data_IF_151185898827
#
_entry.id   IF_151185898827
#
_cell.length_a   1.000
_cell.length_b   1.000
_cell.length_c   1.000
_cell.angle_alpha   90.00
_cell.angle_beta   90.00
_cell.angle_gamma   90.00
#
_symmetry.space_group_name_H-M   'P 1'
#
loop_
_entity.id
_entity.type
_entity.pdbx_description
1 polymer ?
#
# COMPACT_ATOMS: atom_id res chain seq x y z
N UNK A 1 -7.08 11.17 -15.27
CA UNK A 1 -8.41 11.55 -14.61
C UNK A 1 -8.64 11.18 -13.08
N UNK A 2 -7.65 10.30 -12.43
CA UNK A 2 -8.15 9.25 -11.13
C UNK A 2 -7.41 9.87 -9.98
N UNK A 3 -6.40 10.76 -9.99
CA UNK A 3 -5.64 10.76 -8.68
C UNK A 3 -6.31 11.77 -7.80
N UNK A 4 -7.43 12.82 -8.61
CA UNK A 4 -8.05 13.59 -7.34
C UNK A 4 -8.70 13.42 -5.97
N UNK A 5 -9.62 12.16 -6.58
CA UNK A 5 -10.44 11.29 -5.44
C UNK A 5 -9.89 10.28 -4.42
N UNK A 6 -8.76 10.02 -5.04
CA UNK A 6 -7.88 8.96 -4.06
C UNK A 6 -7.46 9.87 -2.76
N UNK A 7 -6.84 11.09 -3.30
CA UNK A 7 -6.71 12.28 -2.33
C UNK A 7 -7.43 12.68 -1.48
N UNK A 8 -8.66 13.19 -1.76
CA UNK A 8 -9.78 13.52 -0.84
C UNK A 8 -10.35 12.50 0.01
N UNK A 9 -10.57 11.13 -0.54
CA UNK A 9 -10.67 10.43 0.80
C UNK A 9 -9.60 9.86 2.00
N UNK A 10 -8.34 10.27 1.32
CA UNK A 10 -7.49 9.76 2.30
C UNK A 10 -7.42 11.44 3.47
N UNK A 11 -8.03 12.66 3.07
CA UNK A 11 -8.29 13.74 3.94
C UNK A 11 -8.97 13.08 4.46
N UNK A 12 -10.48 12.53 4.29
CA UNK A 12 -11.62 12.37 4.84
C UNK A 12 -11.05 11.28 6.11
N UNK A 13 -10.12 10.25 6.04
CA UNK A 13 -10.00 9.59 6.49
C UNK A 13 -9.18 9.44 7.77
N UNK A 14 -8.29 10.86 7.55
CA UNK A 14 -6.89 11.21 8.42
C UNK A 14 -8.07 12.05 9.04
N UNK A 15 -9.15 13.05 9.20
CA UNK A 15 -9.87 14.42 9.59
C UNK A 15 -10.95 13.10 10.78
N UNK A 16 -11.68 11.84 10.01
CA UNK A 16 -12.02 11.09 10.97
C UNK A 16 -11.62 10.67 12.37
N UNK A 17 -10.27 10.40 11.81
CA UNK A 17 -8.99 9.96 12.61
C UNK A 17 -8.84 10.91 13.76
N UNK A 18 -8.75 12.15 13.74
CA UNK A 18 -8.27 13.16 14.56
C UNK A 18 -9.56 13.44 15.26
N UNK A 19 -10.95 13.07 14.99
CA UNK A 19 -12.22 13.45 15.30
C UNK A 19 -12.23 12.00 17.03
N UNK A 20 -11.85 10.92 16.33
CA UNK A 20 -11.68 9.73 17.46
C UNK A 20 -11.00 10.16 18.91
N UNK A 21 -9.78 10.43 17.87
CA UNK A 21 -8.66 10.89 19.48
C UNK A 21 -9.24 11.79 20.06
N UNK A 22 -9.52 13.58 19.66
CA UNK A 22 -10.43 14.06 19.98
C UNK A 22 -11.24 13.57 21.17
N UNK A 23 -12.54 12.98 20.16
CA UNK A 23 -13.72 12.18 21.35
C UNK A 23 -12.64 11.36 22.70
N UNK A 24 -11.93 10.66 22.21
CA UNK A 24 -10.86 9.86 23.33
C UNK A 24 -10.21 10.85 24.33
N UNK A 25 -9.56 11.69 23.93
CA UNK A 25 -9.21 12.91 24.87
C UNK A 25 -10.15 13.87 25.77
N UNK A 26 -11.52 13.83 25.41
CA UNK A 26 -12.88 14.38 25.93
C UNK A 26 -13.85 13.71 27.22
N UNK A 27 -13.38 12.25 26.86
CA UNK A 27 -14.17 10.76 27.71
C UNK A 27 -12.67 10.89 28.88
N UNK A 28 -11.24 10.81 28.75
CA UNK A 28 -10.26 11.07 29.33
C UNK A 28 -10.13 11.58 30.59
N UNK A 29 -10.51 13.45 30.39
CA UNK A 29 -11.04 14.35 31.21
C UNK A 29 -12.20 14.59 31.78
N UNK A 30 -13.53 13.63 31.51
CA UNK A 30 -14.46 13.60 32.08
C UNK A 30 -15.75 14.21 31.09
N UNK A 31 -15.14 14.94 30.13
CA UNK A 31 -16.08 16.01 29.52
C UNK A 31 -17.36 15.13 28.86
N UNK A 32 -16.90 14.04 28.69
CA UNK A 32 -17.83 13.18 27.51
C UNK A 32 -17.83 11.74 28.11
N UNK A 33 -19.11 11.07 28.07
CA UNK A 33 -19.16 9.94 29.04
C UNK A 33 -19.35 8.61 27.35
N UNK A 34 -18.24 8.52 26.73
CA UNK A 34 -17.90 7.50 25.75
C UNK A 34 -18.46 5.80 26.30
N UNK A 35 -19.75 5.22 25.68
CA UNK A 35 -20.18 3.89 25.98
C UNK A 35 -19.30 3.31 25.46
N UNK A 36 -18.91 2.14 26.50
CA UNK A 36 -17.86 0.80 25.61
C UNK A 36 -18.51 0.10 24.50
N UNK A 37 -19.90 0.24 24.10
CA UNK A 37 -20.79 -0.13 23.40
C UNK A 37 -20.33 0.39 21.58
N UNK A 38 -20.00 1.97 21.61
CA UNK A 38 -19.34 2.63 20.95
C UNK A 38 -18.09 2.19 20.74
N UNK A 39 -17.17 1.83 21.70
CA UNK A 39 -15.95 1.67 21.28
C UNK A 39 -15.93 0.56 20.86
N UNK A 40 -16.29 -0.48 21.35
CA UNK A 40 -16.71 -1.84 20.02
C UNK A 40 -17.04 -1.63 19.09
N UNK A 41 -17.64 -0.51 18.59
CA UNK A 41 -18.46 -0.82 17.07
C UNK A 41 -17.35 -0.12 16.24
N UNK A 42 -16.64 0.86 17.26
CA UNK A 42 -15.31 1.66 16.45
C UNK A 42 -14.30 0.64 16.58
N UNK A 43 -14.01 -0.29 17.29
CA UNK A 43 -12.64 -0.97 17.26
C UNK A 43 -13.52 -2.24 16.01
N UNK A 44 -14.25 -2.78 16.36
CA UNK A 44 -14.63 -3.97 14.87
C UNK A 44 -14.55 -3.06 13.76
N UNK A 45 -15.32 -1.70 13.61
CA UNK A 45 -15.11 -1.69 11.86
C UNK A 45 -13.85 -1.42 11.88
N UNK A 46 -12.50 -0.88 12.44
CA UNK A 46 -11.23 -0.68 12.24
C UNK A 46 -11.21 -2.09 11.96
N UNK A 47 -10.74 -3.41 12.52
CA UNK A 47 -10.61 -5.07 11.99
C UNK A 47 -10.99 -4.81 11.06
N UNK A 48 -12.79 -5.22 10.69
CA UNK A 48 -12.88 -5.08 9.46
C UNK A 48 -12.52 -4.52 8.34
N UNK A 49 -11.86 -3.06 8.28
CA UNK A 49 -11.49 -2.24 7.46
C UNK A 49 -10.10 -3.14 7.13
N UNK A 50 -9.10 -3.09 8.19
CA UNK A 50 -7.97 -3.53 8.32
C UNK A 50 -8.08 -4.99 7.43
N UNK A 51 -9.19 -5.52 7.53
CA UNK A 51 -9.27 -7.45 6.93
C UNK A 51 -9.58 -6.93 5.38
N UNK A 52 -10.58 -6.03 5.23
CA UNK A 52 -10.05 -5.57 3.72
C UNK A 52 -9.48 -5.23 3.01
N UNK A 53 -8.16 -4.27 3.70
CA UNK A 53 -7.22 -3.98 3.31
C UNK A 53 -6.39 -4.75 3.47
N UNK A 54 -6.32 -5.79 3.87
CA UNK A 54 -5.55 -6.96 4.17
C UNK A 54 -5.73 -8.10 2.86
N UNK A 55 -7.07 -8.42 2.69
CA UNK A 55 -7.51 -8.99 1.80
C UNK A 55 -7.33 -8.76 0.07
N UNK A 56 -7.37 -7.06 -0.10
CA UNK A 56 -6.68 -6.80 -1.05
C UNK A 56 -5.30 -7.37 -1.80
N UNK A 57 -4.62 -7.18 -0.34
CA UNK A 57 -2.69 -7.02 -0.96
C UNK A 57 -2.35 -8.37 -1.20
N UNK A 58 -3.24 -9.57 -0.14
CA UNK A 58 -3.15 -10.47 -0.28
C UNK A 58 -3.18 -11.54 -1.79
N UNK A 59 -4.95 -10.86 -2.40
CA UNK A 59 -4.84 -12.15 -3.19
C UNK A 59 -4.42 -10.80 -4.38
N UNK A 60 -4.71 -9.24 -4.65
CA UNK A 60 -4.12 -8.46 -5.82
C UNK A 60 -2.44 -9.21 -5.74
N UNK A 61 -2.11 -10.18 -5.31
CA UNK A 61 -0.84 -11.04 -5.84
C UNK A 61 -1.06 -12.45 -6.67
N UNK A 62 -2.42 -12.85 -7.03
CA UNK A 62 -2.86 -13.38 -8.00
C UNK A 62 -3.54 -12.89 -9.10
N UNK A 63 -3.54 -13.31 -10.24
CA UNK A 63 -4.09 -13.04 -11.49
C UNK A 63 -5.20 -13.64 -11.58
N UNK A 64 -6.59 -13.39 -11.28
CA UNK A 64 -7.34 -14.31 -12.11
C UNK A 64 -8.59 -13.54 -12.06
N UNK A 65 -9.34 -14.08 -13.19
CA UNK A 65 -10.61 -13.19 -13.18
C UNK A 65 -12.16 -14.07 -11.80
N UNK A 66 -11.78 -15.16 -11.75
CA UNK A 66 -12.88 -15.28 -10.56
C UNK A 66 -12.17 -14.68 -9.12
N UNK A 67 -11.10 -14.91 -8.95
CA UNK A 67 -10.33 -14.03 -7.49
C UNK A 67 -10.34 -13.19 -7.47
N UNK A 68 -10.71 -12.27 -9.04
CA UNK A 68 -10.75 -10.81 -8.88
C UNK A 68 -12.33 -10.25 -8.50
N UNK A 69 -13.13 -11.48 -9.06
CA UNK A 69 -14.81 -10.89 -8.04
C UNK A 69 -14.90 -11.50 -6.81
N UNK A 70 -14.32 -12.75 -6.16
CA UNK A 70 -14.32 -12.74 -4.93
C UNK A 70 -13.37 -12.11 -4.05
N UNK A 71 -12.68 -11.26 -4.37
CA UNK A 71 -12.18 -10.07 -3.66
C UNK A 71 -12.76 -9.21 -3.97
N UNK A 72 -13.26 -8.34 -4.88
CA UNK A 72 -14.54 -7.39 -4.70
C UNK A 72 -15.43 -7.70 -3.64
N UNK A 73 -16.07 -8.65 -3.83
CA UNK A 73 -17.17 -9.47 -3.43
C UNK A 73 -16.53 -9.01 -1.99
N UNK A 74 -15.88 -10.11 -0.66
CA UNK A 74 -15.44 -10.08 -0.17
C UNK A 74 -15.00 -8.83 0.62
N UNK A 75 -14.05 -7.56 0.11
CA UNK A 75 -14.27 -6.37 0.51
C UNK A 75 -15.46 -5.82 0.77
N UNK A 76 -16.33 -5.88 -0.01
CA UNK A 76 -17.64 -5.38 0.21
C UNK A 76 -18.51 -5.18 0.99
N UNK A 77 -18.45 -6.32 1.37
CA UNK A 77 -18.73 -7.09 2.61
C UNK A 77 -18.30 -7.18 3.89
N UNK A 78 -16.68 -6.55 4.00
CA UNK A 78 -16.16 -5.92 5.05
C UNK A 78 -16.34 -4.76 5.29
N UNK A 79 -16.66 -3.87 4.28
CA UNK A 79 -16.83 -2.49 4.11
C UNK A 79 -18.70 -2.28 5.03
N UNK A 80 -19.42 -3.00 4.36
CA UNK A 80 -20.76 -3.04 4.99
C UNK A 80 -20.66 -3.58 6.26
N UNK A 81 -19.92 -4.82 6.86
CA UNK A 81 -19.63 -4.64 8.19
C UNK A 81 -19.13 -3.84 8.65
N UNK A 82 -17.93 -2.85 8.18
CA UNK A 82 -17.61 -2.33 9.28
C UNK A 82 -18.38 -0.58 9.31
N UNK A 83 -19.68 -0.38 8.38
CA UNK A 83 -20.79 0.54 8.40
C UNK A 83 -21.54 0.68 9.61
N UNK A 84 -22.29 -0.87 9.49
CA UNK A 84 -23.03 -1.67 10.42
C UNK A 84 -22.80 -1.66 11.94
N UNK A 85 -21.27 -1.94 12.00
CA UNK A 85 -20.56 -1.58 13.42
C UNK A 85 -20.32 -0.61 13.90
N UNK A 86 -20.26 0.20 13.20
CA UNK A 86 -20.33 1.89 13.73
C UNK A 86 -21.92 2.48 13.94
N UNK A 87 -22.23 2.00 13.19
CA UNK A 87 -23.87 2.83 13.19
C UNK A 87 -24.89 1.84 13.94
N UNK A 88 -24.87 0.64 13.83
CA UNK A 88 -26.01 -0.15 14.47
C UNK A 88 -25.81 -0.49 15.79
N UNK A 89 -24.52 -1.64 15.25
CA UNK A 89 -23.93 -1.98 16.72
C UNK A 89 -24.06 -1.56 18.35
N UNK A 90 -23.54 0.08 18.16
CA UNK A 90 -23.46 0.41 19.45
C UNK A 90 -25.32 0.41 20.00
N UNK A 91 -26.64 1.02 19.48
CA UNK A 91 -27.98 0.54 19.46
C UNK A 91 -28.81 -0.73 19.21
N UNK A 92 -27.71 -1.63 18.81
CA UNK A 92 -28.93 -2.90 18.84
C UNK A 92 -29.23 -3.43 20.38
N UNK A 93 -30.20 -3.40 20.77
CA UNK A 93 -30.69 -4.40 21.87
C UNK A 93 -29.83 -5.19 22.55
N UNK A 94 -29.61 -6.59 21.73
CA UNK A 94 -27.99 -7.21 22.23
C UNK A 94 -27.09 -6.76 22.86
N UNK A 95 -26.49 -5.69 22.17
CA UNK A 95 -25.66 -5.06 22.70
C UNK A 95 -26.10 -4.17 24.42
N UNK A 96 -26.97 -3.05 24.21
CA UNK A 96 -27.52 -2.50 25.45
C UNK A 96 -28.06 -3.34 26.53
N UNK A 97 -28.57 -4.73 26.41
CA UNK A 97 -29.14 -5.46 27.51
C UNK A 97 -27.83 -6.35 27.97
N UNK A 98 -26.75 -6.70 27.68
CA UNK A 98 -25.43 -6.81 28.29
C UNK A 98 -25.03 -5.92 29.48
N UNK A 99 -24.85 -6.93 30.55
CA UNK A 99 -24.26 -6.44 31.62
C UNK A 99 -23.10 -5.48 31.14
N UNK A 100 -22.39 -4.55 32.22
CA UNK A 100 -21.49 -3.53 31.53
C UNK A 100 -20.12 -4.21 31.98
N UNK A 101 -19.87 -4.94 33.10
CA UNK A 101 -18.86 -5.47 32.80
C UNK A 101 -18.40 -6.72 32.06
N UNK A 102 -19.42 -6.98 30.56
CA UNK A 102 -18.99 -7.91 29.48
C UNK A 102 -18.97 -6.93 28.87
N UNK A 103 -19.52 -5.81 28.76
CA UNK A 103 -19.27 -5.03 27.86
C UNK A 103 -18.17 -4.14 27.41
N UNK A 104 -17.44 -4.01 28.92
CA UNK A 104 -15.98 -3.58 29.69
C UNK A 104 -14.78 -4.55 28.25
N UNK A 105 -15.62 -5.75 28.75
CA UNK A 105 -14.25 -6.68 28.85
C UNK A 105 -14.58 -6.47 27.51
N UNK A 106 -15.43 -6.68 26.35
CA UNK A 106 -15.70 -6.53 24.90
C UNK A 106 -15.29 -5.80 24.38
N UNK A 107 -15.44 -4.24 24.90
CA UNK A 107 -14.82 -3.18 24.58
C UNK A 107 -12.94 -3.40 24.57
N UNK A 108 -12.59 -3.67 25.42
CA UNK A 108 -11.34 -4.01 25.75
C UNK A 108 -10.86 -4.43 24.72
N UNK A 109 -11.15 -6.22 24.51
CA UNK A 109 -10.84 -7.40 23.65
C UNK A 109 -10.71 -6.71 22.12
N UNK A 110 -12.02 -6.29 21.97
CA UNK A 110 -11.92 -5.75 20.69
C UNK A 110 -10.88 -4.20 20.11
N UNK A 111 -11.15 -3.44 21.21
CA UNK A 111 -9.61 -2.32 20.84
C UNK A 111 -8.18 -3.28 20.81
N UNK A 112 -8.07 -3.83 21.29
CA UNK A 112 -7.05 -4.90 21.37
C UNK A 112 -6.74 -5.87 19.64
N UNK A 113 -7.66 -6.60 19.54
CA UNK A 113 -8.00 -7.11 18.37
C UNK A 113 -7.73 -6.08 17.42
N UNK A 114 -8.25 -5.11 17.23
CA UNK A 114 -8.38 -4.28 15.77
C UNK A 114 -7.12 -3.34 15.93
N UNK A 115 -6.23 -2.87 17.08
CA UNK A 115 -5.22 -2.47 16.77
C UNK A 115 -4.01 -3.82 16.30
N UNK A 116 -3.69 -4.98 17.05
CA UNK A 116 -3.62 -6.08 16.46
C UNK A 116 -3.30 -6.59 14.57
N UNK A 117 -4.72 -6.45 14.24
CA UNK A 117 -4.92 -6.06 12.66
C UNK A 117 -4.48 -5.05 12.35
N UNK A 118 -4.36 -4.05 12.62
CA UNK A 118 -3.51 -2.36 11.97
C UNK A 118 -2.29 -2.59 12.20
N UNK A 119 -1.15 -3.44 13.02
CA UNK A 119 -0.27 -3.38 12.58
C UNK A 119 0.06 -4.43 12.06
N UNK A 120 -0.34 -5.66 11.59
CA UNK A 120 -0.06 -6.56 10.76
C UNK A 120 -0.77 -6.40 9.31
N UNK A 121 -1.54 -5.59 9.45
CA UNK A 121 -1.24 -4.70 7.84
C UNK A 121 -0.67 -3.64 7.62
N UNK A 122 -0.25 -2.74 8.61
CA UNK A 122 0.98 -2.12 8.03
C UNK A 122 2.46 -2.82 8.11
N UNK A 123 2.28 -3.84 8.71
CA UNK A 123 3.76 -4.55 8.43
C UNK A 123 3.70 -5.22 7.28
N UNK A 124 2.15 -5.80 6.58
CA UNK A 124 2.40 -6.13 5.50
C UNK A 124 2.40 -5.19 4.45
N UNK A 125 1.92 -4.06 4.47
CA UNK A 125 1.87 -2.91 3.32
C UNK A 125 3.87 -2.37 3.36
N UNK A 126 4.01 -2.31 4.42
CA UNK A 126 5.56 -1.82 4.18
C UNK A 126 6.19 -3.32 3.79
N UNK A 127 6.37 -4.54 4.09
CA UNK A 127 7.23 -5.76 3.18
C UNK A 127 6.86 -5.47 1.65
N UNK A 128 5.46 -5.02 1.33
CA UNK A 128 4.80 -4.99 -0.66
C UNK A 128 6.04 -3.30 -0.70
N UNK A 129 5.71 -2.43 0.19
CA UNK A 129 6.99 -1.61 -0.47
C UNK A 129 8.44 -1.48 -0.72
N UNK A 130 8.45 -2.55 0.18
CA UNK A 130 10.17 -2.48 0.24
C UNK A 130 10.71 -3.83 -0.84
N UNK A 131 9.52 -4.74 -1.36
CA UNK A 131 9.69 -5.52 -2.36
C UNK A 131 9.15 -4.88 -3.60
N UNK A 132 8.94 -3.99 -3.51
CA UNK A 132 8.70 -3.30 -4.99
C UNK A 132 9.74 -2.32 -5.20
N UNK A 133 9.84 -1.41 -4.30
CA UNK A 133 11.40 -0.70 -4.02
C UNK A 133 12.45 -1.48 -4.52
N UNK A 134 12.74 -2.54 -4.22
CA UNK A 134 13.91 -3.53 -4.56
C UNK A 134 13.75 -4.19 -6.11
N UNK A 135 12.46 -4.24 -6.74
CA UNK A 135 12.15 -4.97 -7.75
C UNK A 135 12.44 -3.43 -8.62
N UNK A 136 11.99 -2.24 -8.29
CA UNK A 136 12.50 -1.22 -8.98
C UNK A 136 13.55 -0.97 -9.35
N UNK A 137 14.10 -1.23 -8.02
CA UNK A 137 16.18 -0.69 -8.41
C UNK A 137 16.90 -1.69 -9.37
N UNK A 138 16.41 -2.79 -9.03
CA UNK A 138 16.84 -4.36 -9.88
C UNK A 138 16.48 -4.08 -11.26
N UNK A 139 14.92 -3.66 -11.73
CA UNK A 139 14.70 -3.12 -12.97
C UNK A 139 15.66 -1.89 -13.63
N UNK A 140 16.02 -0.97 -12.69
CA UNK A 140 16.68 0.24 -13.48
C UNK A 140 17.93 -0.25 -13.17
N UNK A 141 18.62 -1.09 -12.47
CA UNK A 141 20.01 -1.34 -12.94
C UNK A 141 20.32 -1.76 -13.89
N UNK A 142 19.11 -3.46 -14.10
CA UNK A 142 19.14 -3.93 -15.55
C UNK A 142 19.04 -2.99 -16.70
N UNK A 143 17.92 -2.26 -16.97
CA UNK A 143 18.03 -0.93 -17.99
C UNK A 143 19.03 -0.27 -18.14
N UNK A 144 19.87 0.24 -17.13
CA UNK A 144 21.45 1.06 -16.89
C UNK A 144 22.73 -0.12 -17.61
N UNK A 145 22.35 -1.43 -17.33
CA UNK A 145 23.48 -2.24 -17.89
C UNK A 145 22.76 -2.58 -19.74
N UNK A 146 22.09 -2.74 -19.82
CA UNK A 146 21.73 -2.87 -21.05
C UNK A 146 22.01 -1.21 -22.01
N UNK A 147 21.98 -0.37 -21.91
CA UNK A 147 22.46 0.76 -21.68
C UNK A 147 23.93 0.99 -22.27
N UNK A 148 24.49 0.29 -21.02
CA UNK A 148 25.79 0.51 -21.02
C UNK A 148 26.51 -0.74 -21.89
N UNK A 149 26.13 -1.47 -21.78
CA UNK A 149 26.28 -2.35 -23.56
C UNK A 149 25.98 -2.11 -24.81
N UNK A 150 24.66 -1.23 -25.20
CA UNK A 150 24.85 -0.52 -26.14
C UNK A 150 25.71 0.22 -26.76
N UNK A 151 26.31 1.15 -25.19
CA UNK A 151 27.29 2.12 -25.62
C UNK A 151 28.74 1.85 -26.11
N UNK A 152 28.96 0.69 -25.44
CA UNK A 152 30.11 -0.63 -25.77
C UNK A 152 29.77 -0.76 -26.80
N UNK A 153 28.86 -1.47 -27.35
CA UNK A 153 29.08 -1.50 -29.16
C UNK A 153 29.14 -0.74 -29.87
N UNK A 154 28.69 0.69 -30.06
CA UNK A 154 29.17 1.60 -30.32
C UNK A 154 30.45 2.11 -30.49
N UNK A 155 30.72 1.89 -29.41
CA UNK A 155 32.20 2.48 -29.22
C UNK A 155 33.57 1.66 -29.78
N UNK A 156 33.22 0.01 -29.60
CA UNK A 156 33.88 -0.71 -31.05
C UNK A 156 33.51 -0.45 -31.82
N UNK A 157 32.08 -0.28 -32.73
CA UNK A 157 31.98 0.12 -34.12
C UNK A 157 32.56 1.31 -34.28
N UNK A 158 32.61 2.34 -33.65
CA UNK A 158 33.79 3.44 -34.02
C UNK A 158 35.14 3.35 -33.95
N UNK A 159 35.49 2.61 -33.07
CA UNK A 159 37.30 2.35 -32.74
C UNK A 159 37.16 1.51 -34.13
N UNK A 160 37.13 0.18 -34.88
CA UNK A 160 37.00 -0.21 -35.73
C UNK A 160 36.92 0.39 -36.60
N UNK A 161 36.01 1.66 -37.31
CA UNK A 161 36.28 2.28 -38.42
C UNK A 161 36.88 3.30 -38.62
N UNK A 162 37.74 3.65 -37.23
CA UNK A 162 38.97 4.41 -37.22
C UNK A 162 40.30 4.24 -37.52
N UNK A 163 40.15 2.82 -36.95
CA UNK A 163 41.83 2.06 -37.53
C UNK A 163 40.92 1.72 -39.10
N UNK A 164 40.22 1.70 -39.84
CA UNK A 164 40.56 1.54 -41.01
C UNK A 164 40.66 2.64 -42.00
N UNK A 165 40.04 4.03 -41.63
CA UNK A 165 40.42 5.31 -41.67
C UNK A 165 41.98 5.54 -41.63
N UNK A 166 42.55 4.96 -40.58
CA UNK A 166 43.81 5.32 -40.01
C UNK A 166 44.87 4.22 -41.26
N UNK A 167 44.40 2.77 -41.91
CA UNK A 167 45.13 2.37 -42.53
C UNK A 167 45.22 2.83 -43.81
N UNK A 168 43.82 3.50 -44.23
CA UNK A 168 43.30 4.31 -45.77
C UNK A 168 44.48 5.53 -45.79
N UNK A 169 44.77 6.02 -44.84
CA UNK A 169 45.78 7.69 -44.58
C UNK A 169 47.09 6.77 -44.63
N UNK A 170 47.39 5.51 -44.34
CA UNK A 170 48.85 5.18 -44.01
C UNK A 170 49.13 5.01 -45.73
N UNK A 171 48.41 4.40 -46.51
CA UNK A 171 48.14 3.65 -47.84
C UNK A 171 48.50 4.85 -48.45
N UNK A 172 47.76 5.84 -48.38
CA UNK A 172 47.91 7.29 -49.30
C UNK A 172 49.14 8.03 -49.29
N UNK A 173 49.50 8.10 -47.69
CA UNK A 173 50.99 8.66 -47.34
C UNK A 173 51.90 7.73 -47.99
N UNK A 174 52.05 6.81 -48.19
CA UNK A 174 52.74 5.71 -49.02
C UNK A 174 53.12 6.11 -50.53
N UNK A 175 51.73 6.32 -51.02
CA UNK A 175 51.73 6.53 -52.41
C UNK A 175 51.81 7.57 -52.92
N UNK A 176 51.97 8.90 -51.60
CA UNK A 176 52.32 10.16 -52.21
C UNK A 176 53.77 10.06 -52.33
N UNK A 177 54.50 9.64 -51.19
CA UNK A 177 55.95 9.52 -51.30
C UNK A 177 56.70 8.81 -52.51
N UNK A 178 56.28 8.28 -52.81
CA UNK A 178 56.17 7.45 -53.89
C UNK A 178 56.18 7.11 -55.37
N UNK A 179 55.82 8.94 -55.77
CA UNK A 179 55.33 9.45 -56.69
C UNK A 179 56.64 10.87 -56.92
#
# INVERSE_FOLDING_TARGET
>A
MKKGYQGEIEKITICIGFAILALSLLNVHGALSVTPAFVTGISLAGCALSFADYTKVLIGEYDGFITSKITSFTVSLMYLIAALSLICLPYTNTILSMKSSVLDKLSTSSSLLALGCVFITIGHNNRKRFKKKAIEQITNQNKRFEKDKYYEEILEQKNNKIKELEKFIQEFEKTKDSA
#
